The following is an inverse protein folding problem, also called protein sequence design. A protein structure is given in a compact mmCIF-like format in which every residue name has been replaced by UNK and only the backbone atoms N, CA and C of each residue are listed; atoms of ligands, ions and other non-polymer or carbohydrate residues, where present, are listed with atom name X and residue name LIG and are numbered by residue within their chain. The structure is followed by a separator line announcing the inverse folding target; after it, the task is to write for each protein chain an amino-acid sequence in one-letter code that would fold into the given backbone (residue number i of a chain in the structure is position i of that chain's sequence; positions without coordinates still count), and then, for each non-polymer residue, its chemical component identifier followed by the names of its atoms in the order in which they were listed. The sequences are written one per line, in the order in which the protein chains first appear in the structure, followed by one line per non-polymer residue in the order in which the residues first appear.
data_IF_806510048014
#
_entry.id   IF_806510048014
#
_cell.length_a   1.000
_cell.length_b   1.000
_cell.length_c   1.000
_cell.angle_alpha   90.00
_cell.angle_beta   90.00
_cell.angle_gamma   90.00
#
_symmetry.space_group_name_H-M   'P 1'
#
loop_
_entity.id
_entity.type
_entity.pdbx_description
1 polymer ?
#
# COMPACT_ATOMS: atom_id res chain seq x y z
N UNK A 1 10.77 -21.39 -4.78
CA UNK A 1 11.40 -20.04 -4.60
C UNK A 1 10.72 -19.24 -3.59
N UNK A 2 11.12 -18.58 -2.67
CA UNK A 2 10.01 -17.21 -2.47
C UNK A 2 10.86 -16.54 -2.07
N UNK A 3 10.42 -15.02 -2.53
CA UNK A 3 11.06 -13.75 -2.58
C UNK A 3 10.15 -13.09 -1.75
N UNK A 4 10.47 -12.35 -0.64
CA UNK A 4 9.89 -11.46 0.30
C UNK A 4 9.78 -9.63 -1.09
N UNK A 5 8.72 -9.55 -0.78
CA UNK A 5 8.23 -8.33 -1.25
C UNK A 5 7.99 -7.13 -0.42
N UNK A 6 8.43 -5.87 -0.30
CA UNK A 6 7.63 -4.62 0.32
C UNK A 6 7.42 -3.52 -0.85
N UNK A 7 6.13 -3.58 -0.68
CA UNK A 7 5.54 -2.39 -1.94
C UNK A 7 6.17 -1.03 -1.62
N UNK A 8 6.90 -0.88 -2.80
CA UNK A 8 7.69 0.72 -3.02
C UNK A 8 5.95 1.84 -2.61
N UNK A 9 6.93 3.19 -1.76
CA UNK A 9 6.10 3.91 -1.79
C UNK A 9 4.79 3.91 -0.45
N UNK A 10 4.62 2.83 -0.18
CA UNK A 10 3.36 3.19 0.73
C UNK A 10 3.63 2.22 1.78
N UNK A 11 2.56 2.43 3.05
CA UNK A 11 3.19 1.96 4.82
C UNK A 11 1.29 1.73 4.65
N UNK A 12 1.28 0.44 4.84
CA UNK A 12 0.00 0.11 5.53
C UNK A 12 -0.17 -0.55 6.46
N UNK A 13 -1.67 -0.46 6.90
CA UNK A 13 -1.68 -0.35 8.60
C UNK A 13 -1.18 -1.86 9.05
N UNK A 14 -0.44 -1.65 10.11
CA UNK A 14 0.34 -2.84 10.82
C UNK A 14 -1.46 -4.00 11.08
N UNK A 15 -1.10 -5.21 11.43
CA UNK A 15 -2.29 -6.80 11.62
C UNK A 15 -3.38 -5.83 12.44
N UNK A 16 -2.20 -5.72 13.76
CA UNK A 16 -2.97 -5.64 14.71
C UNK A 16 -3.37 -4.25 15.07
N UNK A 17 -3.33 -2.80 14.04
CA UNK A 17 -3.71 -1.91 14.05
C UNK A 17 -5.54 -1.92 13.36
N UNK A 18 -5.67 -0.85 13.96
CA UNK A 18 -7.41 -0.41 13.21
C UNK A 18 -6.89 -0.72 11.66
N UNK A 19 -7.75 -1.06 11.03
CA UNK A 19 -8.24 -1.59 9.38
C UNK A 19 -6.93 -2.37 8.88
N UNK A 20 -5.96 -2.68 9.70
CA UNK A 20 -4.67 -3.78 9.36
C UNK A 20 -5.34 -4.83 8.86
N UNK A 21 -6.33 -5.52 9.31
CA UNK A 21 -6.62 -6.65 8.73
C UNK A 21 -7.59 -6.12 7.47
N UNK A 22 -8.13 -5.27 7.26
CA UNK A 22 -8.85 -5.09 6.10
C UNK A 22 -7.83 -4.57 4.63
N UNK A 23 -7.15 -4.09 4.71
CA UNK A 23 -5.93 -3.32 4.50
C UNK A 23 -5.41 -4.82 3.55
N UNK A 24 -4.94 -5.43 4.49
CA UNK A 24 -4.09 -7.27 4.10
C UNK A 24 -4.85 -8.10 3.30
N UNK A 25 -6.19 -7.66 3.50
CA UNK A 25 -7.25 -8.84 3.03
C UNK A 25 -7.74 -8.19 1.23
N UNK A 26 -7.55 -6.57 0.86
CA UNK A 26 -7.76 -6.24 0.19
C UNK A 26 -6.74 -6.29 -0.70
N UNK A 27 -5.19 -6.10 -0.32
CA UNK A 27 -3.85 -6.99 -0.96
C UNK A 27 -4.14 -8.02 -1.52
N UNK A 28 -4.81 -9.31 -0.76
CA UNK A 28 -4.67 -10.34 -1.46
C UNK A 28 -5.57 -10.60 -2.59
N UNK A 29 -6.78 -10.17 -2.05
CA UNK A 29 -8.40 -10.23 -2.86
C UNK A 29 -7.39 -9.45 -4.23
N UNK A 30 -6.70 -8.88 -4.15
CA UNK A 30 -6.01 -7.97 -5.79
C UNK A 30 -5.13 -8.60 -6.20
N UNK A 31 -4.31 -9.63 -5.64
CA UNK A 31 -3.54 -9.97 -6.43
C UNK A 31 -3.18 -11.86 -6.18
N UNK A 32 -4.06 -12.30 -5.86
CA UNK A 32 -4.08 -13.83 -5.02
C UNK A 32 -4.38 -14.47 -6.02
N UNK A 33 -3.31 -15.52 -6.93
CA UNK A 33 -3.95 -16.25 -7.70
C UNK A 33 -3.85 -15.67 -9.25
N UNK A 34 -3.03 -14.36 -9.27
CA UNK A 34 -2.56 -13.80 -10.41
C UNK A 34 -1.49 -13.55 -11.13
N UNK A 35 -1.30 -13.54 -12.32
CA UNK A 35 0.29 -13.62 -12.65
C UNK A 35 0.26 -11.50 -12.17
N UNK A 36 1.82 -11.59 -12.00
CA UNK A 36 2.06 -9.68 -11.13
C UNK A 36 3.04 -9.76 -12.05
N UNK A 37 3.20 -8.72 -12.35
CA UNK A 37 4.45 -7.89 -13.04
C UNK A 37 5.46 -7.64 -11.58
N UNK A 38 6.88 -7.80 -11.00
CA UNK A 38 7.19 -7.07 -10.13
C UNK A 38 8.52 -6.67 -10.49
N UNK A 39 8.32 -4.91 -10.35
CA UNK A 39 9.98 -4.13 -10.66
C UNK A 39 10.04 -3.62 -9.48
N UNK A 40 11.17 -4.42 -9.15
CA UNK A 40 12.54 -4.85 -7.59
C UNK A 40 13.10 -3.64 -8.44
N UNK A 41 13.60 -2.77 -7.15
CA UNK A 41 14.60 -1.80 -7.19
C UNK A 41 15.75 -2.22 -6.02
N UNK A 42 15.86 -1.92 -4.51
CA UNK A 42 16.71 -2.37 -4.09
C UNK A 42 16.35 -3.25 -2.58
N UNK A 43 16.92 -3.61 -1.64
CA UNK A 43 16.29 -4.51 -0.60
C UNK A 43 16.52 -3.38 0.63
N UNK A 44 15.41 -3.74 1.31
CA UNK A 44 15.70 -2.80 2.39
C UNK A 44 16.31 -3.48 3.20
N UNK A 45 16.50 -3.29 4.67
CA UNK A 45 17.24 -3.44 5.74
C UNK A 45 16.78 -5.45 6.32
N UNK A 46 15.59 -5.04 6.03
CA UNK A 46 14.94 -6.59 6.66
C UNK A 46 15.06 -7.75 5.05
N UNK A 47 15.79 -7.42 4.22
CA UNK A 47 16.16 -8.26 3.50
C UNK A 47 14.84 -8.36 2.33
N UNK A 48 14.10 -7.71 2.76
CA UNK A 48 12.90 -7.55 1.00
C UNK A 48 13.13 -6.48 0.38
N UNK A 49 12.69 -7.47 -0.84
CA UNK A 49 12.99 -6.50 -2.05
C UNK A 49 12.12 -5.33 -1.92
N UNK A 50 11.91 -4.04 -2.50
CA UNK A 50 11.10 -3.02 -2.49
C UNK A 50 10.83 -3.39 -4.23
N UNK A 51 9.53 -3.28 -4.09
CA UNK A 51 8.80 -3.18 -5.82
C UNK A 51 7.80 -2.74 -6.05
N UNK A 52 7.77 -2.42 -7.02
CA UNK A 52 6.52 -1.97 -7.87
C UNK A 52 5.37 -3.32 -8.46
N UNK A 53 4.30 -3.46 -8.01
CA UNK A 53 3.51 -4.53 -8.52
C UNK A 53 2.45 -3.97 -9.67
N UNK A 54 2.23 -5.08 -10.61
CA UNK A 54 1.51 -4.50 -12.19
C UNK A 54 0.43 -5.60 -12.32
N UNK A 55 -0.67 -5.74 -12.36
CA UNK A 55 -1.07 -6.96 -12.66
C UNK A 55 -1.97 -6.43 -14.17
N UNK A 56 -1.41 -6.91 -15.00
CA UNK A 56 -1.94 -6.87 -16.49
C UNK A 56 -3.44 -8.00 -16.77
N UNK A 57 -4.31 -7.05 -17.54
CA UNK A 57 -5.31 -7.79 -17.38
C UNK A 57 -6.46 -7.33 -18.81
N UNK A 58 -6.45 -7.89 -19.37
CA UNK A 58 -6.82 -7.40 -20.61
C UNK A 58 -6.07 -6.54 -22.04
N UNK A 59 -7.01 -5.88 -21.41
CA UNK A 59 -6.02 -4.19 -21.80
C UNK A 59 -5.96 -2.95 -21.11
N UNK A 60 -6.69 -3.50 -19.59
CA UNK A 60 -5.83 -2.78 -18.68
C UNK A 60 -4.85 -3.02 -17.62
N UNK A 61 -3.98 -2.44 -17.22
CA UNK A 61 -2.87 -2.75 -16.00
C UNK A 61 -3.08 -2.04 -15.04
N UNK A 62 -3.05 -2.17 -13.99
CA UNK A 62 -3.56 -1.76 -12.45
C UNK A 62 -1.81 -1.96 -11.97
N UNK A 63 -1.74 -0.51 -11.44
CA UNK A 63 -0.51 -0.43 -10.60
C UNK A 63 -0.97 -0.71 -8.61
N UNK A 64 -0.22 -1.75 -8.61
CA UNK A 64 -1.09 -2.62 -7.26
C UNK A 64 -0.73 -1.48 -6.19
N UNK A 65 -0.01 -0.54 -6.31
CA UNK A 65 0.71 0.16 -5.03
C UNK A 65 0.03 1.50 -4.93
N UNK A 66 -0.09 2.11 -6.59
CA UNK A 66 -0.90 2.99 -6.32
C UNK A 66 -2.60 2.89 -6.09
N UNK A 67 -3.00 2.02 -6.48
CA UNK A 67 -4.33 1.19 -6.24
C UNK A 67 -4.82 0.90 -4.18
N UNK A 68 -3.79 0.75 -3.82
CA UNK A 68 -3.58 0.51 -2.36
C UNK A 68 -3.92 2.15 -1.09
N UNK A 69 -3.22 2.83 -1.96
CA UNK A 69 -3.50 4.38 -1.70
C UNK A 69 -4.71 4.86 -2.26
N UNK A 70 -4.82 4.84 -3.45
CA UNK A 70 -6.36 5.61 -3.64
C UNK A 70 -7.51 4.95 -3.62
N UNK A 71 -7.62 3.28 -2.89
CA UNK A 71 -8.86 2.59 -2.44
C UNK A 71 -8.53 2.80 -0.77
N UNK A 72 -7.95 3.81 -0.29
CA UNK A 72 -7.85 4.04 1.35
C UNK A 72 -7.22 2.65 2.42
N UNK A 73 -6.60 2.16 1.81
CA UNK A 73 -5.84 0.83 1.95
C UNK A 73 -4.24 1.20 2.76
N UNK A 74 -3.84 2.00 2.33
CA UNK A 74 -2.35 2.33 2.48
C UNK A 74 -2.43 3.87 2.63
N UNK A 75 -1.44 4.19 3.42
CA UNK A 75 -0.80 5.71 3.63
C UNK A 75 0.51 5.66 2.29
N UNK A 76 0.80 6.86 2.05
CA UNK A 76 2.08 7.37 1.50
C UNK A 76 2.91 6.77 2.28
N UNK A 77 4.00 6.45 2.34
CA UNK A 77 5.05 6.29 3.30
C UNK A 77 5.77 7.78 3.03
N UNK A 78 6.38 8.12 4.86
CA UNK A 78 6.75 9.72 4.62
C UNK A 78 7.87 10.22 4.10
N UNK A 79 9.01 9.29 3.82
CA UNK A 79 9.24 9.55 2.83
C UNK A 79 9.10 10.02 1.11
N UNK A 80 7.56 9.69 1.04
CA UNK A 80 7.30 10.38 -0.44
C UNK A 80 6.45 11.34 -0.84
N UNK A 81 6.12 12.18 0.96
CA UNK A 81 4.96 12.29 1.49
C UNK A 81 4.96 13.94 0.07
N UNK A 82 5.88 14.71 -0.29
CA UNK A 82 6.02 15.67 -1.60
C UNK A 82 5.92 14.70 -2.88
N UNK A 83 5.65 13.57 -3.25
CA UNK A 83 5.54 13.15 -4.67
C UNK A 83 3.64 13.82 -4.84
N UNK A 84 3.56 14.32 -5.85
CA UNK A 84 2.29 14.95 -6.11
C UNK A 84 1.11 13.62 -6.86
N UNK A 85 1.60 12.62 -7.30
CA UNK A 85 1.17 11.73 -8.05
C UNK A 85 0.61 11.08 -7.27
N UNK A 86 1.38 10.75 -5.49
CA UNK A 86 0.96 9.85 -4.36
C UNK A 86 0.16 10.93 -3.60
N UNK A 87 0.44 12.11 -3.76
CA UNK A 87 -0.45 12.71 -3.00
C UNK A 87 -2.14 12.75 -3.38
N UNK A 88 -1.74 12.59 -4.62
CA UNK A 88 -3.43 13.07 -5.15
C UNK A 88 -4.16 12.14 -5.09
N UNK A 89 -3.48 11.15 -5.19
CA UNK A 89 -4.60 9.83 -4.57
C UNK A 89 -4.97 9.54 -3.61
N UNK A 90 -3.75 10.12 -2.33
CA UNK A 90 -4.33 9.71 -1.18
C UNK A 90 -5.29 10.84 -0.49
N UNK A 91 -5.39 12.32 -1.01
CA UNK A 91 -6.63 12.80 -1.21
C UNK A 91 -7.57 12.53 -1.67
N UNK A 92 -7.66 11.68 -2.99
CA UNK A 92 -8.73 11.29 -3.57
C UNK A 92 -9.33 10.51 -2.41
N UNK A 93 -8.97 9.71 -2.02
CA UNK A 93 -9.05 8.32 -0.62
C UNK A 93 -9.41 9.62 0.75
N UNK A 94 -9.07 10.46 1.18
CA UNK A 94 -8.91 10.85 1.89
C UNK A 94 -10.73 11.77 2.28
N UNK A 95 -10.50 12.43 0.61
CA UNK A 95 -12.05 13.38 0.56
C UNK A 95 -13.03 12.50 0.34
N UNK A 96 -13.16 11.17 -0.15
CA UNK A 96 -14.01 10.15 -0.64
C UNK A 96 -14.23 8.96 0.43
N UNK A 97 -13.44 10.15 1.85
CA UNK A 97 -13.36 8.71 3.34
C UNK A 97 -13.64 7.07 2.50
N UNK A 98 -12.61 7.03 1.67
CA UNK A 98 -12.46 5.80 1.26
C UNK A 98 -10.98 4.50 2.32
N UNK A 99 -11.65 3.54 2.43
CA UNK A 99 -10.81 2.16 3.25
C UNK A 99 -10.53 3.25 4.86
N UNK A 100 -9.89 3.57 5.19
CA UNK A 100 -9.34 3.60 6.70
C UNK A 100 -9.97 5.22 6.73
N UNK A 101 -9.43 6.04 5.56
CA UNK A 101 -10.33 7.68 5.64
C UNK A 101 -11.81 7.45 5.71
N UNK A 102 -12.20 6.45 6.32
CA UNK A 102 -13.85 6.42 6.93
C UNK A 102 -14.04 6.68 8.57
N UNK A 103 -12.72 6.43 9.20
CA UNK A 103 -12.46 6.82 10.51
C UNK A 103 -12.21 8.30 10.63
N UNK A 104 -12.50 9.23 11.67
CA UNK A 104 -11.83 10.21 12.34
C UNK A 104 -10.96 10.50 12.20
N UNK A 105 -10.34 9.60 13.39
CA UNK A 105 -8.61 8.99 14.41
C UNK A 105 -7.91 8.33 13.68
N UNK A 106 -7.38 8.31 12.72
CA UNK A 106 -6.51 7.41 12.18
C UNK A 106 -4.82 7.64 12.57
N UNK A 107 -4.23 6.39 12.84
CA UNK A 107 -2.93 6.63 13.44
C UNK A 107 -2.23 5.63 12.51
N UNK A 108 -1.37 6.60 11.73
CA UNK A 108 -0.46 6.37 10.60
C UNK A 108 0.40 5.16 10.98
N UNK A 109 0.94 4.09 10.21
CA UNK A 109 1.63 3.27 11.03
C UNK A 109 2.52 3.26 11.32
N UNK A 110 3.54 4.37 10.92
CA UNK A 110 5.00 4.64 11.59
C UNK A 110 4.62 4.74 13.03
N UNK A 111 3.13 5.77 13.57
CA UNK A 111 3.40 6.13 14.77
C UNK A 111 3.03 4.69 15.54
N UNK A 112 2.25 4.08 14.84
CA UNK A 112 1.45 3.28 15.59
C UNK A 112 2.80 2.10 16.34
N UNK A 113 3.75 1.77 15.36
CA UNK A 113 4.59 1.11 15.50
C UNK A 113 5.85 2.02 16.65
N UNK A 114 5.96 2.88 16.92
CA UNK A 114 6.48 3.89 17.55
C UNK A 114 5.70 3.94 19.27
N UNK A 115 4.58 3.33 18.97
CA UNK A 115 3.88 3.81 20.21
C UNK A 115 3.41 2.30 21.34
N UNK A 116 4.19 1.28 20.42
CA UNK A 116 3.65 0.36 21.01
C UNK A 116 4.67 -0.05 22.15
#
# INVERSE_FOLDING_TARGET
KHIKIRLSYIDAPELKQTFGIRSKNFLTELVLDKNVHVNTSKKDRYNRHLGEIYIHNNNESIFVNAKMIKSGNAWIYKTYRDNSYLKNLENYARINKKGLWEEQDVVAPWDYRRNK
#
